data_IF_477775528686
#
_entry.id   IF_477775528686
#
_cell.length_a   1.000
_cell.length_b   1.000
_cell.length_c   1.000
_cell.angle_alpha   90.00
_cell.angle_beta   90.00
_cell.angle_gamma   90.00
#
_symmetry.space_group_name_H-M   'P 1'
#
loop_
_entity.id
_entity.type
_entity.pdbx_description
1 polymer ?
#
# COMPACT_ATOMS: atom_id res chain seq x y z
N UNK A 1 8.06 6.31 17.31
CA UNK A 1 7.83 7.27 16.70
C UNK A 1 8.84 7.85 15.65
N UNK A 2 8.93 7.83 14.63
CA UNK A 2 9.31 8.13 12.97
C UNK A 2 9.37 9.58 12.63
N UNK A 3 10.28 10.11 12.49
CA UNK A 3 10.40 11.62 11.96
C UNK A 3 11.53 12.10 11.02
N UNK A 4 11.03 12.78 9.89
CA UNK A 4 11.66 12.61 9.15
C UNK A 4 12.02 14.32 8.93
N UNK A 5 12.76 15.34 8.70
CA UNK A 5 13.36 16.19 9.18
C UNK A 5 14.15 17.05 7.91
N UNK A 6 12.95 17.87 6.79
CA UNK A 6 14.16 18.21 5.86
C UNK A 6 14.40 17.10 5.02
N UNK A 7 14.40 15.88 4.95
CA UNK A 7 15.33 14.93 4.34
C UNK A 7 15.81 15.12 2.67
N UNK A 8 16.78 15.50 2.06
CA UNK A 8 17.41 15.45 1.01
C UNK A 8 18.39 14.18 0.65
N UNK A 9 17.79 13.70 -0.47
CA UNK A 9 19.33 12.79 -1.19
C UNK A 9 19.38 12.98 -2.61
N UNK A 10 20.63 13.67 -2.45
CA UNK A 10 21.20 13.93 -4.00
C UNK A 10 22.44 12.59 -4.20
N UNK A 11 22.09 12.33 -5.64
CA UNK A 11 23.08 11.66 -6.39
C UNK A 11 23.46 12.20 -7.37
N UNK A 12 25.30 12.37 -7.29
CA UNK A 12 26.03 12.99 -8.26
C UNK A 12 27.32 12.14 -8.70
N UNK A 13 26.87 11.67 -10.39
CA UNK A 13 27.41 11.59 -11.39
C UNK A 13 27.88 12.75 -12.08
N UNK A 14 29.48 11.85 -12.33
CA UNK A 14 29.90 13.01 -13.71
C UNK A 14 29.47 13.71 -14.62
N UNK A 15 28.03 13.33 -14.93
CA UNK A 15 27.58 13.84 -15.97
C UNK A 15 26.01 14.27 -15.48
N UNK A 16 25.81 13.77 -14.36
CA UNK A 16 24.29 13.80 -13.93
C UNK A 16 24.10 14.25 -12.46
N UNK A 17 23.08 15.40 -11.80
CA UNK A 17 22.61 15.61 -10.75
C UNK A 17 21.54 14.77 -10.23
N UNK A 18 20.92 13.92 -9.59
CA UNK A 18 19.70 13.81 -9.57
C UNK A 18 19.29 13.69 -8.18
N UNK A 19 18.31 14.69 -8.22
CA UNK A 19 17.95 14.63 -6.18
C UNK A 19 16.34 13.80 -6.05
N UNK A 20 16.82 12.52 -5.86
CA UNK A 20 16.14 11.37 -5.29
C UNK A 20 15.31 11.62 -4.07
N UNK A 21 15.43 12.63 -3.35
CA UNK A 21 14.58 13.06 -2.51
C UNK A 21 14.95 13.89 -1.68
N UNK A 22 13.57 15.19 -1.75
CA UNK A 22 13.50 16.44 -1.89
C UNK A 22 12.90 17.43 -1.15
N UNK A 23 13.65 17.36 0.41
CA UNK A 23 13.35 18.52 1.49
C UNK A 23 11.67 17.64 2.14
N UNK A 24 11.79 16.39 2.45
CA UNK A 24 10.93 15.65 2.70
C UNK A 24 10.62 15.85 4.57
N UNK A 25 9.19 16.12 4.82
CA UNK A 25 8.81 15.66 6.00
C UNK A 25 8.10 15.23 6.09
N UNK A 26 7.99 14.07 7.24
CA UNK A 26 7.07 12.95 7.39
C UNK A 26 7.13 12.77 9.37
N UNK A 27 6.13 12.36 9.65
CA UNK A 27 5.77 11.93 10.96
C UNK A 27 5.06 10.94 11.07
N UNK A 28 5.44 9.40 11.47
CA UNK A 28 4.87 8.45 11.70
C UNK A 28 4.66 7.97 12.98
N UNK A 29 3.45 7.53 13.32
CA UNK A 29 3.05 6.91 14.78
C UNK A 29 3.65 5.92 15.15
N UNK A 30 3.95 5.34 16.17
CA UNK A 30 4.59 3.53 16.64
C UNK A 30 2.74 3.14 16.85
N UNK A 31 3.49 1.90 16.02
CA UNK A 31 2.41 0.79 15.83
C UNK A 31 1.09 1.06 14.67
N UNK A 32 1.79 2.40 14.16
CA UNK A 32 1.05 2.24 12.54
C UNK A 32 1.26 1.74 11.24
N UNK A 33 0.59 1.33 10.22
CA UNK A 33 0.99 0.82 9.13
C UNK A 33 1.13 2.26 8.19
N UNK A 34 2.06 2.49 7.47
CA UNK A 34 2.03 3.71 6.56
C UNK A 34 2.60 3.36 5.66
N UNK A 35 1.85 3.54 4.66
CA UNK A 35 2.05 3.67 3.09
C UNK A 35 2.60 4.68 2.40
N UNK A 36 3.56 3.79 1.52
CA UNK A 36 4.32 4.93 1.05
C UNK A 36 4.37 4.83 -0.82
N UNK A 37 3.25 5.52 -1.80
CA UNK A 37 2.79 5.24 -2.97
C UNK A 37 3.88 6.16 -4.04
N UNK A 38 3.99 6.05 -5.34
CA UNK A 38 4.43 6.98 -6.57
C UNK A 38 4.06 6.43 -7.33
N UNK A 39 4.58 6.62 -8.77
CA UNK A 39 5.39 6.30 -9.78
C UNK A 39 6.80 5.75 -9.61
N UNK A 40 7.11 4.91 -10.66
CA UNK A 40 8.50 4.96 -10.55
C UNK A 40 8.81 5.90 -11.14
N UNK A 41 10.58 5.36 -10.38
CA UNK A 41 11.25 6.93 -9.93
C UNK A 41 11.13 7.78 -8.91
N UNK A 42 9.87 8.05 -8.14
CA UNK A 42 9.33 9.03 -7.38
C UNK A 42 9.85 9.09 -6.20
N UNK A 43 10.91 8.39 -5.89
CA UNK A 43 12.44 8.35 -4.87
C UNK A 43 11.96 7.32 -3.41
N UNK A 44 10.75 6.53 -3.80
CA UNK A 44 10.14 5.89 -2.79
C UNK A 44 11.72 4.61 -2.09
N UNK A 45 11.76 4.22 -2.87
CA UNK A 45 13.24 3.19 -2.36
C UNK A 45 14.31 3.88 -2.06
N UNK A 46 14.92 4.87 -2.41
CA UNK A 46 15.93 5.59 -1.86
C UNK A 46 15.77 6.37 -0.27
N UNK A 47 13.99 6.85 -0.11
CA UNK A 47 13.06 7.13 1.43
C UNK A 47 12.96 5.73 2.40
N UNK A 48 12.97 4.76 1.73
CA UNK A 48 12.59 3.73 2.76
C UNK A 48 14.43 3.25 3.04
N UNK A 49 15.32 3.02 2.48
CA UNK A 49 16.38 3.11 2.93
C UNK A 49 17.57 3.54 3.40
N UNK A 50 16.76 5.10 3.96
CA UNK A 50 16.89 6.04 4.83
C UNK A 50 16.75 6.09 5.89
N UNK A 51 15.33 5.13 6.50
CA UNK A 51 14.62 5.07 7.51
C UNK A 51 16.40 3.59 8.66
N UNK A 52 16.60 2.58 7.14
CA UNK A 52 17.66 2.01 8.20
C UNK A 52 19.02 2.56 7.87
N UNK A 53 19.25 3.72 7.71
CA UNK A 53 20.57 4.52 7.38
C UNK A 53 21.01 3.38 6.01
N UNK A 54 20.67 2.32 5.10
CA UNK A 54 21.22 2.24 4.49
C UNK A 54 21.67 3.12 3.22
N UNK A 55 21.16 4.05 2.92
CA UNK A 55 21.46 5.22 2.17
C UNK A 55 21.35 6.60 3.74
N UNK A 56 22.55 7.24 3.20
CA UNK A 56 22.28 8.39 4.60
C UNK A 56 22.10 9.65 3.80
N UNK A 57 21.18 10.60 3.87
CA UNK A 57 20.59 12.17 3.47
C UNK A 57 21.62 12.62 3.32
N UNK A 58 21.94 13.65 1.75
CA UNK A 58 22.30 14.70 2.46
C UNK A 58 22.74 15.50 2.64
N UNK A 59 21.05 15.98 3.42
CA UNK A 59 21.25 16.73 4.38
C UNK A 59 19.50 16.33 4.90
N UNK A 60 19.74 17.24 6.38
CA UNK A 60 18.18 16.43 7.09
C UNK A 60 18.27 16.15 7.66
N UNK A 61 17.38 15.35 8.73
CA UNK A 61 17.64 14.39 9.94
C UNK A 61 16.26 13.04 9.62
N UNK A 62 17.35 11.58 9.73
CA UNK A 62 16.01 10.95 10.16
C UNK A 62 16.05 10.53 11.67
N UNK A 63 15.22 10.12 12.54
CA UNK A 63 15.21 10.05 13.74
C UNK A 63 13.85 9.07 13.79
N UNK A 64 14.13 8.13 14.92
CA UNK A 64 13.56 6.75 15.45
C UNK A 64 13.41 7.06 16.44
N UNK A 65 12.33 6.90 17.46
CA UNK A 65 12.15 6.56 18.94
C UNK A 65 13.15 7.36 19.32
N UNK A 66 13.32 8.86 18.79
CA UNK A 66 14.24 9.85 19.32
C UNK A 66 15.68 9.33 19.50
N UNK A 67 16.15 8.75 18.77
CA UNK A 67 17.95 8.47 18.17
C UNK A 67 17.48 9.17 17.00
N UNK A 68 18.46 9.72 16.32
CA UNK A 68 18.92 10.46 15.37
C UNK A 68 19.87 9.45 14.59
N UNK A 69 19.41 9.27 13.51
CA UNK A 69 19.77 7.92 12.92
C UNK A 69 21.58 7.94 12.29
N UNK A 70 21.87 9.79 12.02
CA UNK A 70 22.89 10.09 11.08
C UNK A 70 24.01 10.41 12.10
N UNK A 71 23.71 10.49 13.24
CA UNK A 71 24.40 11.24 14.69
C UNK A 71 25.15 9.59 15.25
N UNK A 72 24.43 8.41 15.08
CA UNK A 72 24.43 7.53 15.84
C UNK A 72 26.13 6.41 15.68
N UNK A 73 26.80 6.14 16.22
CA UNK A 73 27.90 5.76 16.38
C UNK A 73 27.94 4.17 15.53
N UNK A 74 29.06 3.53 14.80
CA UNK A 74 28.73 2.81 13.96
C UNK A 74 28.23 1.54 14.63
N UNK A 75 28.96 1.08 16.18
CA UNK A 75 28.21 0.27 16.58
C UNK A 75 26.41 0.50 17.08
N UNK A 76 26.28 1.64 17.52
CA UNK A 76 25.09 2.52 17.69
C UNK A 76 23.72 1.95 16.72
N UNK A 77 24.50 2.17 15.66
CA UNK A 77 23.94 2.38 13.91
C UNK A 77 23.48 0.84 13.99
N UNK A 78 24.45 -0.30 14.25
CA UNK A 78 24.25 -2.15 14.10
C UNK A 78 23.26 -1.87 14.99
N UNK A 79 23.05 -1.94 16.21
CA UNK A 79 22.28 -2.25 17.19
C UNK A 79 20.64 -1.46 16.47
N UNK A 80 20.54 -0.32 16.24
CA UNK A 80 19.62 0.28 15.67
C UNK A 80 18.79 -0.67 14.53
N UNK A 81 19.76 -1.22 13.60
CA UNK A 81 19.40 -1.60 12.45
C UNK A 81 18.77 -2.99 12.62
N UNK A 82 19.22 -3.74 14.31
CA UNK A 82 18.48 -4.77 14.53
C UNK A 82 16.98 -4.51 14.88
N UNK A 83 16.55 -3.16 15.28
CA UNK A 83 15.40 -2.97 15.89
C UNK A 83 14.44 -1.89 14.57
N UNK A 84 15.36 -1.98 13.74
CA UNK A 84 14.78 -1.04 12.48
C UNK A 84 14.51 -2.44 10.88
N UNK A 85 14.20 -3.55 10.74
CA UNK A 85 14.47 -4.64 9.49
C UNK A 85 13.80 -4.45 8.47
N UNK A 86 14.02 -4.78 7.56
CA UNK A 86 13.85 -4.68 6.13
C UNK A 86 13.38 -5.98 4.88
N UNK A 87 12.04 -5.96 4.76
CA UNK A 87 11.87 -6.73 3.69
C UNK A 87 11.77 -6.52 2.53
N UNK A 88 12.63 -7.45 1.44
CA UNK A 88 12.86 -6.72 -0.01
C UNK A 88 12.11 -7.40 -1.03
N UNK A 89 12.05 -6.58 -2.25
CA UNK A 89 10.75 -6.91 -2.95
C UNK A 89 11.44 -8.59 -3.70
N UNK A 90 12.51 -8.90 -3.77
CA UNK A 90 12.95 -9.98 -4.28
C UNK A 90 13.15 -11.17 -3.00
N UNK A 91 12.72 -11.09 -1.91
CA UNK A 91 13.07 -12.13 -1.08
C UNK A 91 14.03 -11.88 -0.28
N UNK A 92 15.55 -12.27 -0.85
CA UNK A 92 16.91 -11.60 -0.50
C UNK A 92 17.10 -13.09 0.29
N UNK A 93 16.84 -14.19 0.10
CA UNK A 93 16.73 -15.11 0.57
C UNK A 93 18.29 -15.85 0.66
N UNK A 94 19.00 -16.61 1.39
CA UNK A 94 20.05 -17.52 1.22
C UNK A 94 20.24 -18.78 1.15
N UNK A 95 20.54 -18.61 -0.33
CA UNK A 95 19.78 -19.61 -1.16
C UNK A 95 20.16 -21.13 -1.15
N UNK A 96 22.07 -20.92 -0.07
CA UNK A 96 22.30 -22.01 0.27
C UNK A 96 22.14 -22.44 1.66
N UNK A 97 20.76 -21.69 2.45
CA UNK A 97 20.59 -22.28 3.86
C UNK A 97 18.89 -22.55 3.57
N UNK A 98 18.79 -23.26 4.67
CA UNK A 98 17.20 -23.95 4.65
C UNK A 98 16.13 -22.51 5.01
N UNK A 99 15.36 -23.10 5.02
CA UNK A 99 14.56 -21.94 5.65
C UNK A 99 14.93 -21.79 7.28
N UNK A 100 14.90 -22.80 7.90
CA UNK A 100 15.23 -22.21 9.66
C UNK A 100 16.76 -21.53 9.63
N UNK A 101 17.32 -22.02 8.60
CA UNK A 101 19.10 -21.32 8.72
C UNK A 101 18.81 -19.94 8.58
N UNK A 102 17.94 -19.50 7.09
CA UNK A 102 18.02 -18.31 6.91
C UNK A 102 17.07 -17.43 8.09
N UNK A 103 16.40 -17.86 8.79
CA UNK A 103 15.52 -17.40 10.02
C UNK A 103 16.41 -16.95 11.10
N UNK A 104 17.00 -18.14 11.37
CA UNK A 104 18.59 -17.99 12.53
C UNK A 104 19.50 -16.71 12.20
N UNK A 105 19.81 -16.73 10.86
CA UNK A 105 21.05 -16.05 10.40
C UNK A 105 20.97 -14.02 10.67
N UNK A 106 19.70 -13.32 10.95
CA UNK A 106 20.28 -12.28 12.08
C UNK A 106 20.39 -12.52 13.38
N UNK A 107 19.96 -13.34 13.61
CA UNK A 107 20.21 -14.17 15.30
C UNK A 107 21.89 -14.35 15.18
N UNK A 108 22.19 -15.30 14.52
CA UNK A 108 23.52 -15.22 14.68
C UNK A 108 24.52 -14.18 14.60
N UNK A 109 24.39 -13.11 13.78
CA UNK A 109 25.13 -11.88 13.69
C UNK A 109 25.01 -11.05 14.78
N UNK A 110 23.64 -11.48 15.52
CA UNK A 110 23.14 -10.76 16.99
C UNK A 110 24.12 -11.27 17.85
N UNK A 111 24.83 -12.39 17.64
CA UNK A 111 25.26 -13.35 18.55
C UNK A 111 24.78 -14.20 19.70
N UNK A 112 23.86 -14.20 19.45
CA UNK A 112 22.93 -15.04 19.93
C UNK A 112 23.03 -16.63 19.95
N UNK A 113 23.07 -16.98 21.19
CA UNK A 113 23.62 -18.54 21.45
C UNK A 113 22.27 -19.30 20.33
N UNK A 114 23.18 -20.18 20.17
CA UNK A 114 22.69 -21.22 18.97
C UNK A 114 21.27 -21.47 19.08
N UNK A 115 21.02 -22.48 20.34
CA UNK A 115 20.31 -22.80 20.84
C UNK A 115 19.17 -22.21 21.23
N UNK A 116 19.07 -20.97 21.71
CA UNK A 116 17.93 -19.79 21.55
C UNK A 116 17.79 -18.89 20.18
N UNK A 117 18.72 -19.05 19.55
CA UNK A 117 18.43 -18.46 18.13
C UNK A 117 17.45 -19.55 16.95
N UNK A 118 17.56 -21.07 17.08
CA UNK A 118 17.19 -21.66 16.43
C UNK A 118 15.68 -22.36 17.18
N UNK A 119 15.35 -21.99 18.71
CA UNK A 119 14.37 -22.11 19.09
C UNK A 119 13.46 -20.87 18.68
N UNK A 120 13.86 -19.43 19.03
CA UNK A 120 13.30 -18.22 18.54
C UNK A 120 12.60 -18.48 16.99
N UNK A 121 13.67 -18.84 15.99
CA UNK A 121 13.22 -19.30 14.84
C UNK A 121 12.29 -20.82 14.37
N UNK A 122 11.97 -21.74 15.36
CA UNK A 122 10.84 -22.40 15.43
C UNK A 122 9.65 -21.52 15.65
N UNK A 123 9.53 -21.00 16.59
CA UNK A 123 8.49 -20.21 16.92
C UNK A 123 8.29 -19.49 15.64
N UNK A 124 8.61 -18.59 14.92
CA UNK A 124 9.09 -17.61 13.64
C UNK A 124 8.03 -18.45 12.47
N UNK A 125 9.11 -20.15 12.58
CA UNK A 125 8.26 -20.49 11.34
C UNK A 125 6.68 -21.16 11.79
N UNK A 126 6.17 -21.46 13.03
CA UNK A 126 4.94 -21.47 12.98
C UNK A 126 3.87 -20.30 13.19
N UNK A 127 4.81 -19.00 13.49
CA UNK A 127 3.73 -17.56 13.17
C UNK A 127 3.70 -17.59 11.69
N UNK A 128 4.74 -17.48 10.87
CA UNK A 128 4.39 -17.44 9.40
C UNK A 128 3.82 -18.67 8.75
N UNK A 129 3.49 -19.64 9.83
CA UNK A 129 2.50 -20.44 9.11
C UNK A 129 3.68 -21.90 7.97
N UNK A 130 4.78 -21.58 8.31
CA UNK A 130 6.00 -22.64 7.39
C UNK A 130 5.90 -23.96 8.16
N UNK A 131 5.33 -24.44 9.23
CA UNK A 131 5.39 -25.81 9.82
C UNK A 131 5.83 -26.82 9.00
N UNK A 132 6.60 -27.71 9.59
CA UNK A 132 6.95 -28.93 8.63
C UNK A 132 8.19 -28.54 7.20
N UNK A 133 8.62 -27.07 6.93
CA UNK A 133 9.33 -26.83 6.03
C UNK A 133 10.74 -26.18 6.60
N UNK A 134 10.88 -26.36 7.72
CA UNK A 134 12.31 -25.73 8.46
C UNK A 134 13.40 -26.34 8.02
N UNK A 135 13.56 -27.68 7.12
CA UNK A 135 14.55 -28.04 6.32
C UNK A 135 14.43 -27.99 5.29
N UNK A 136 13.68 -27.61 4.29
CA UNK A 136 13.55 -27.15 2.97
C UNK A 136 14.14 -25.53 2.57
N UNK A 137 15.07 -25.91 1.14
CA UNK A 137 15.47 -24.82 0.62
C UNK A 137 14.22 -23.66 -0.42
N UNK A 138 15.54 -22.56 -0.35
CA UNK A 138 14.40 -21.61 -1.21
C UNK A 138 14.18 -21.87 -2.30
N UNK A 139 14.67 -22.87 -3.26
CA UNK A 139 14.11 -23.57 -4.47
C UNK A 139 12.95 -24.30 -4.20
N UNK A 140 12.85 -25.00 -3.21
CA UNK A 140 11.54 -25.86 -2.63
C UNK A 140 10.74 -25.22 -2.31
N UNK A 141 10.58 -24.09 -2.44
CA UNK A 141 9.16 -22.67 -1.84
C UNK A 141 8.53 -22.15 -2.92
N UNK A 142 7.61 -21.87 -3.14
CA UNK A 142 6.71 -21.01 -3.83
C UNK A 142 6.90 -19.65 -3.17
N UNK A 143 6.57 -18.61 -3.93
CA UNK A 143 6.50 -17.40 -3.80
C UNK A 143 5.96 -16.77 -2.50
N UNK A 144 4.67 -17.27 -2.68
CA UNK A 144 4.48 -16.54 -1.19
C UNK A 144 5.38 -17.07 0.22
N UNK A 145 5.59 -18.48 -0.16
CA UNK A 145 6.77 -19.00 0.90
C UNK A 145 7.76 -18.55 1.62
N UNK A 146 8.11 -18.18 0.17
CA UNK A 146 10.05 -17.43 0.07
C UNK A 146 9.71 -15.95 1.07
N UNK A 147 8.50 -15.24 0.49
CA UNK A 147 8.56 -14.19 1.50
C UNK A 147 7.65 -14.16 3.16
N UNK A 148 6.94 -15.60 3.36
CA UNK A 148 6.97 -15.83 4.34
C UNK A 148 8.32 -16.27 5.46
N UNK A 149 9.19 -16.84 4.33
CA UNK A 149 10.20 -16.75 5.14
C UNK A 149 10.77 -15.16 5.62
N UNK A 150 11.15 -14.65 4.29
CA UNK A 150 11.28 -12.81 4.27
C UNK A 150 10.98 -12.11 5.59
N UNK A 151 9.17 -12.25 5.89
CA UNK A 151 8.99 -12.05 6.99
C UNK A 151 9.57 -12.38 8.31
N UNK A 152 9.34 -13.68 8.86
CA UNK A 152 10.11 -14.63 9.46
C UNK A 152 11.10 -14.01 9.84
N UNK A 153 12.43 -13.69 8.99
CA UNK A 153 13.89 -13.52 9.58
C UNK A 153 13.41 -11.94 9.67
N UNK A 154 13.08 -10.83 8.98
CA UNK A 154 13.21 -9.52 9.71
C UNK A 154 12.72 -9.55 10.89
N UNK A 155 11.49 -10.64 11.74
CA UNK A 155 11.08 -10.57 12.74
C UNK A 155 12.26 -11.44 13.96
N UNK A 156 12.97 -11.85 13.48
CA UNK A 156 13.85 -12.54 14.49
C UNK A 156 14.46 -11.57 15.09
N UNK A 157 14.90 -10.73 15.31
CA UNK A 157 15.67 -9.74 16.34
C UNK A 157 14.32 -8.87 17.59
N UNK A 158 13.44 -8.90 16.69
CA UNK A 158 12.37 -8.84 17.52
C UNK A 158 12.02 -7.26 17.27
N UNK A 159 11.87 -6.37 16.26
CA UNK A 159 12.16 -5.35 15.54
C UNK A 159 10.82 -4.40 15.93
N UNK A 160 11.47 -3.01 16.11
CA UNK A 160 10.11 -2.20 16.39
C UNK A 160 9.53 -1.42 15.43
N UNK A 161 9.93 -1.56 14.03
CA UNK A 161 9.38 -1.12 13.06
C UNK A 161 10.08 -1.85 11.52
N UNK A 162 9.39 -2.46 10.82
CA UNK A 162 9.38 -3.39 10.08
C UNK A 162 9.25 -2.40 8.72
N UNK A 163 9.97 -2.07 7.27
CA UNK A 163 10.26 -1.56 6.75
C UNK A 163 9.67 -2.38 4.84
N UNK A 164 8.74 -2.49 4.42
CA UNK A 164 8.50 -3.56 3.33
C UNK A 164 8.65 -2.76 1.90
N UNK A 165 9.80 -3.08 1.48
CA UNK A 165 9.90 -2.60 -0.20
C UNK A 165 9.59 -3.36 -1.39
N UNK A 166 8.32 -2.83 -1.47
CA UNK A 166 7.31 -3.95 -2.93
C UNK A 166 6.89 -5.34 -2.17
N UNK A 167 6.82 -5.81 -1.21
CA UNK A 167 7.01 -6.86 -0.38
C UNK A 167 6.02 -8.12 -1.04
N UNK A 168 5.22 -7.62 -2.22
CA UNK A 168 3.51 -8.17 -2.59
C UNK A 168 3.82 -8.45 -4.25
N UNK A 169 4.75 -7.60 -4.47
CA UNK A 169 4.90 -7.29 -6.36
C UNK A 169 5.33 -8.11 -6.90
N UNK A 170 5.33 -9.11 -6.47
CA UNK A 170 5.88 -10.60 -7.25
C UNK A 170 4.91 -11.66 -6.96
N UNK A 171 3.98 -11.50 -6.60
CA UNK A 171 2.67 -12.86 -6.23
C UNK A 171 1.78 -12.71 -6.47
N UNK A 172 0.80 -13.91 -6.43
CA UNK A 172 -0.87 -13.48 -6.97
C UNK A 172 -1.62 -12.86 -6.07
N UNK A 173 -2.36 -12.18 -6.40
CA UNK A 173 -3.76 -11.17 -5.52
C UNK A 173 -3.79 -12.41 -4.28
N UNK A 174 -4.49 -14.04 -4.30
CA UNK A 174 -4.77 -14.45 -3.12
C UNK A 174 -3.40 -14.24 -2.12
N UNK A 175 -2.47 -14.78 -2.80
CA UNK A 175 -1.15 -15.03 -1.82
C UNK A 175 -0.85 -13.51 -1.19
N UNK A 176 -0.76 -12.12 -1.73
CA UNK A 176 -0.77 -11.17 -1.53
C UNK A 176 -1.71 -10.55 -0.01
N UNK A 177 -3.29 -10.86 -0.32
CA UNK A 177 -4.04 -11.11 0.51
C UNK A 177 -3.65 -11.89 2.41
N UNK A 178 -3.61 -12.83 1.69
CA UNK A 178 -2.08 -13.77 2.77
C UNK A 178 -1.62 -12.86 3.69
N UNK A 179 -0.86 -12.36 2.88
CA UNK A 179 0.37 -11.85 3.54
C UNK A 179 -0.04 -10.58 4.01
N UNK A 180 -0.86 -9.35 3.77
CA UNK A 180 -1.30 -8.43 4.05
C UNK A 180 -1.87 -8.87 5.60
N UNK A 181 -2.72 -9.99 5.66
CA UNK A 181 -3.20 -10.25 6.85
C UNK A 181 -2.04 -11.06 7.92
N UNK A 182 -1.32 -11.51 7.52
CA UNK A 182 -0.33 -12.41 8.16
C UNK A 182 0.68 -10.91 9.16
N UNK A 183 0.72 -10.16 8.18
CA UNK A 183 1.52 -8.46 8.51
C UNK A 183 0.24 -7.97 9.68
N UNK A 184 -0.88 -7.51 9.39
CA UNK A 184 -1.89 -7.07 10.47
C UNK A 184 -1.82 -7.48 11.82
N UNK A 185 -2.17 -9.52 11.74
CA UNK A 185 -2.02 -10.22 12.70
C UNK A 185 -0.34 -9.80 13.80
N UNK A 186 0.54 -9.91 13.13
CA UNK A 186 1.89 -9.32 13.62
C UNK A 186 1.79 -8.33 14.33
N UNK A 187 1.99 -7.09 13.35
CA UNK A 187 1.95 -5.67 14.26
C UNK A 187 0.63 -5.35 15.51
N UNK A 188 -0.53 -6.51 15.39
CA UNK A 188 -1.29 -6.17 16.44
C UNK A 188 -0.25 -7.38 17.67
N UNK A 189 -0.06 -7.80 17.43
CA UNK A 189 0.54 -8.84 18.66
C UNK A 189 1.98 -8.59 19.25
N UNK A 190 2.27 -7.23 17.93
CA UNK A 190 3.89 -6.59 18.50
C UNK A 190 4.22 -5.67 18.55
N UNK A 191 2.83 -4.84 18.42
CA UNK A 191 2.70 -3.43 18.14
C UNK A 191 3.60 -2.68 17.08
N UNK A 192 3.98 -3.59 16.51
CA UNK A 192 4.85 -3.25 15.42
C UNK A 192 4.55 -2.02 14.02
N UNK A 193 5.45 -0.98 13.72
CA UNK A 193 5.38 -0.27 12.69
C UNK A 193 6.03 -0.57 11.85
N UNK A 194 5.14 -0.58 10.55
CA UNK A 194 5.38 -1.02 9.18
C UNK A 194 5.36 0.44 8.53
N UNK A 195 6.48 0.61 8.08
CA UNK A 195 6.38 0.98 6.74
C UNK A 195 6.35 0.53 5.38
N UNK A 196 5.59 0.72 4.55
CA UNK A 196 5.68 -0.05 3.49
C UNK A 196 5.24 0.71 2.13
N UNK A 197 6.41 0.46 0.90
CA UNK A 197 6.34 0.81 -0.47
C UNK A 197 5.62 -0.35 -1.23
N UNK A 198 4.62 0.36 -1.72
CA UNK A 198 3.95 -0.34 -3.11
C UNK A 198 3.13 0.64 -4.29
N UNK A 199 3.22 -0.08 -5.50
CA UNK A 199 2.00 0.70 -6.30
C UNK A 199 0.89 0.36 -6.34
N UNK A 200 0.55 -0.83 -5.70
CA UNK A 200 -0.36 -1.66 -5.51
C UNK A 200 -1.81 -0.02 -4.84
N UNK A 201 -2.59 -0.22 -5.55
CA UNK A 201 -3.28 0.76 -4.08
C UNK A 201 -4.43 -0.11 -3.17
N UNK A 202 -4.70 -1.28 -3.64
CA UNK A 202 -5.29 -2.21 -2.71
C UNK A 202 -4.86 -2.68 -1.72
N UNK A 203 -3.56 -2.77 -2.21
CA UNK A 203 -2.69 -3.17 -0.48
C UNK A 203 -2.44 -2.02 0.68
N UNK A 204 -2.56 -0.71 -0.24
CA UNK A 204 -2.83 0.68 0.80
C UNK A 204 -4.25 0.75 1.29
N UNK A 205 -4.95 0.85 0.84
CA UNK A 205 -6.69 0.61 1.31
C UNK A 205 -6.74 -0.41 2.45
N UNK A 206 -6.46 -1.64 2.02
CA UNK A 206 -6.52 -2.77 2.88
C UNK A 206 -5.88 -2.58 4.16
N UNK A 207 -4.63 -2.33 4.48
CA UNK A 207 -3.96 -2.69 5.39
C UNK A 207 -3.62 -0.94 6.29
N UNK A 208 -3.39 0.10 5.54
CA UNK A 208 -2.50 1.18 6.06
C UNK A 208 -3.45 2.11 6.57
N UNK A 209 -2.71 2.47 7.58
CA UNK A 209 -3.32 3.94 8.75
C UNK A 209 -3.36 5.04 8.01
N UNK A 210 -2.02 5.70 7.50
CA UNK A 210 -1.56 6.84 6.67
C UNK A 210 -0.73 6.38 5.44
N UNK A 211 -1.00 7.17 4.08
CA UNK A 211 -0.12 7.25 3.39
C UNK A 211 -0.32 8.42 2.67
N UNK A 212 1.74 8.57 2.47
CA UNK A 212 1.98 9.17 1.62
C UNK A 212 1.87 9.29 0.17
N UNK A 213 1.80 10.60 -0.96
CA UNK A 213 2.22 10.37 -2.22
C UNK A 213 3.55 11.06 -2.52
N UNK A 214 4.24 10.35 -3.62
CA UNK A 214 5.79 11.10 -3.84
C UNK A 214 5.42 11.13 -5.27
N UNK A 215 6.23 12.22 -5.66
CA UNK A 215 6.26 12.76 -6.81
C UNK A 215 7.60 13.38 -7.23
N UNK A 216 8.80 13.12 -7.72
CA UNK A 216 10.03 13.66 -8.41
C UNK A 216 10.84 14.16 -7.25
N UNK A 217 10.76 12.94 -6.31
CA UNK A 217 11.45 13.21 -4.61
C UNK A 217 10.34 13.90 -3.83
N UNK A 218 9.36 14.41 -3.80
CA UNK A 218 8.83 14.98 -2.85
C UNK A 218 7.74 14.15 -2.89
N UNK A 219 7.21 14.74 -1.33
CA UNK A 219 5.54 14.39 -0.76
C UNK A 219 4.73 14.96 -1.30
N UNK A 220 4.10 14.75 -2.06
CA UNK A 220 2.73 15.78 -2.35
C UNK A 220 1.60 15.81 -1.56
N UNK A 221 1.30 14.96 -0.99
CA UNK A 221 0.01 14.93 -0.59
C UNK A 221 0.43 13.42 0.52
N UNK A 222 -0.21 13.85 1.68
CA UNK A 222 0.14 13.01 2.67
C UNK A 222 -1.62 12.85 3.99
N UNK A 223 -1.58 11.64 4.46
CA UNK A 223 -2.68 11.59 5.76
C UNK A 223 -3.47 10.57 5.91
N UNK A 224 -4.33 10.24 6.80
CA UNK A 224 -5.58 9.23 6.33
C UNK A 224 -5.73 8.55 4.80
N UNK A 225 -5.57 7.52 4.93
CA UNK A 225 -5.73 6.97 3.74
C UNK A 225 -7.08 6.92 3.13
N UNK A 226 -8.13 7.19 3.98
CA UNK A 226 -9.72 7.41 3.89
C UNK A 226 -9.58 9.07 2.82
N UNK A 227 -8.84 10.23 3.42
CA UNK A 227 -9.09 11.49 3.56
C UNK A 227 -8.31 11.37 2.25
N UNK A 228 -6.83 10.71 1.84
CA UNK A 228 -6.20 11.19 0.49
C UNK A 228 -6.97 10.36 -0.49
N UNK A 229 -7.66 9.06 -0.53
CA UNK A 229 -8.31 8.74 -1.56
C UNK A 229 -9.84 8.83 -1.48
N UNK A 230 -10.62 9.57 -1.16
CA UNK A 230 -11.88 9.84 -1.00
C UNK A 230 -11.61 11.64 -1.38
N UNK A 231 -10.98 11.70 -0.79
CA UNK A 231 -10.56 13.38 -1.52
C UNK A 231 -9.33 13.90 -2.02
N UNK A 232 -8.81 13.47 -2.98
CA UNK A 232 -7.36 13.57 -3.56
C UNK A 232 -7.25 15.14 -3.87
N UNK A 233 -6.13 15.37 -3.84
CA UNK A 233 -6.33 17.10 -4.26
C UNK A 233 -5.02 17.43 -5.04
N UNK A 234 -4.00 16.49 -5.24
CA UNK A 234 -2.99 16.49 -6.26
C UNK A 234 -3.58 15.41 -6.99
N UNK A 235 -2.95 16.07 -8.57
CA UNK A 235 -3.16 15.77 -9.76
C UNK A 235 -2.66 14.07 -9.72
N UNK A 236 -1.31 13.74 -9.34
CA UNK A 236 -0.86 12.30 -9.07
C UNK A 236 -1.87 11.32 -8.41
N UNK A 237 -2.51 12.58 -7.11
CA UNK A 237 -3.21 11.49 -6.50
C UNK A 237 -4.85 10.96 -6.79
N UNK A 238 -4.75 11.61 -7.64
CA UNK A 238 -6.09 11.41 -8.40
C UNK A 238 -6.36 10.75 -9.69
N UNK A 239 -4.89 10.68 -10.04
CA UNK A 239 -4.79 9.63 -10.86
C UNK A 239 -4.51 8.39 -10.84
N UNK A 240 -3.76 8.25 -9.66
CA UNK A 240 -3.72 6.89 -8.52
C UNK A 240 -5.27 5.84 -8.60
N UNK A 241 -6.17 6.91 -8.24
CA UNK A 241 -7.23 6.71 -7.29
C UNK A 241 -8.51 6.41 -9.03
N UNK A 242 -8.07 7.25 -9.88
CA UNK A 242 -8.44 6.89 -10.93
C UNK A 242 -7.82 5.90 -12.05
N UNK A 243 -6.80 5.14 -11.48
CA UNK A 243 -6.30 4.13 -12.17
C UNK A 243 -6.72 2.65 -10.84
N UNK A 244 -6.67 2.80 -10.11
CA UNK A 244 -7.43 1.83 -8.89
C UNK A 244 -8.61 1.82 -9.36
N UNK A 245 -9.63 2.40 -9.97
CA UNK A 245 -11.26 2.48 -10.41
C UNK A 245 -11.30 1.57 -11.57
N UNK A 246 -9.95 2.20 -12.24
CA UNK A 246 -10.26 1.92 -14.12
C UNK A 246 -9.99 0.66 -14.57
N UNK A 247 -9.06 -0.20 -13.72
CA UNK A 247 -7.89 -0.98 -14.57
C UNK A 247 -8.60 -2.32 -15.37
N UNK A 248 -10.29 -2.36 -15.92
CA UNK A 248 -10.62 -2.90 -16.72
C UNK A 248 -11.94 -1.99 -17.53
N UNK A 249 -12.02 -0.65 -17.10
CA UNK A 249 -13.36 -0.57 -17.96
C UNK A 249 -13.00 0.28 -19.13
N UNK A 250 -12.21 1.32 -18.90
CA UNK A 250 -12.07 2.27 -19.95
C UNK A 250 -11.43 1.73 -21.37
N UNK A 251 -10.91 0.40 -21.23
CA UNK A 251 -10.75 -0.29 -22.43
C UNK A 251 -12.22 -0.85 -22.66
N UNK A 252 -13.16 -1.42 -22.42
CA UNK A 252 -14.40 -1.61 -22.80
C UNK A 252 -15.24 -0.55 -22.71
N UNK A 253 -15.12 0.50 -22.59
CA UNK A 253 -15.96 2.02 -23.24
C UNK A 253 -15.39 1.74 -24.41
N UNK A 254 -14.25 1.85 -24.50
CA UNK A 254 -14.19 2.47 -26.39
C UNK A 254 -14.95 1.48 -27.53
N UNK A 255 -15.09 0.15 -26.98
CA UNK A 255 -15.62 -0.98 -27.53
C UNK A 255 -17.19 -0.87 -27.76
N UNK A 256 -17.54 -0.62 -26.80
CA UNK A 256 -19.22 0.23 -26.75
C UNK A 256 -19.60 0.91 -28.41
N UNK A 257 -20.92 0.07 -28.42
CA UNK A 257 -21.39 0.90 -30.04
C UNK A 257 -21.61 2.28 -29.48
N UNK A 258 -22.08 3.45 -30.74
CA UNK A 258 -22.00 4.79 -30.37
C UNK A 258 -23.43 4.78 -29.25
N UNK A 259 -23.26 6.03 -28.58
CA UNK A 259 -24.45 5.78 -27.68
C UNK A 259 -25.69 6.06 -28.66
N UNK A 260 -27.34 6.19 -28.45
CA UNK A 260 -28.40 7.11 -28.79
C UNK A 260 -28.28 8.11 -28.38
N UNK A 261 -29.21 8.93 -29.03
CA UNK A 261 -29.29 10.56 -28.58
C UNK A 261 -29.69 10.40 -26.87
N UNK A 262 -29.72 10.93 -25.85
CA UNK A 262 -30.18 11.63 -24.14
C UNK A 262 -29.87 10.22 -23.81
N UNK A 263 -29.29 9.46 -24.26
CA UNK A 263 -28.04 8.02 -23.73
C UNK A 263 -26.93 8.55 -22.50
N UNK A 264 -26.39 8.08 -21.49
CA UNK A 264 -26.12 8.27 -20.97
C UNK A 264 -24.81 6.89 -20.29
N UNK A 265 -24.02 7.45 -19.96
CA UNK A 265 -22.87 6.51 -19.52
C UNK A 265 -22.46 7.04 -18.15
N UNK A 266 -23.06 6.84 -16.86
CA UNK A 266 -21.99 7.07 -15.50
C UNK A 266 -21.66 6.54 -14.40
N UNK A 267 -20.74 7.29 -14.02
CA UNK A 267 -19.95 6.05 -12.83
C UNK A 267 -20.92 6.76 -11.52
N UNK A 268 -21.42 6.39 -10.99
CA UNK A 268 -21.58 6.11 -9.14
C UNK A 268 -20.62 5.61 -8.04
N UNK A 269 -20.09 6.66 -7.42
CA UNK A 269 -19.09 6.13 -6.29
C UNK A 269 -19.36 6.14 -5.34
N UNK A 270 -19.93 5.35 -4.46
CA UNK A 270 -20.67 5.43 -2.79
C UNK A 270 -19.18 5.04 -1.67
N UNK A 271 -19.33 5.36 -0.50
CA UNK A 271 -18.91 5.20 0.62
C UNK A 271 -19.61 4.88 2.45
N UNK A 272 -18.95 4.13 2.72
CA UNK A 272 -19.88 4.07 3.80
C UNK A 272 -21.21 3.63 3.90
N UNK A 273 -22.11 3.94 4.49
CA UNK A 273 -23.92 3.53 4.67
C UNK A 273 -24.38 3.47 3.12
N UNK A 274 -24.01 4.47 2.42
CA UNK A 274 -24.77 4.60 1.06
C UNK A 274 -24.74 2.75 -0.33
N UNK A 275 -23.51 2.71 0.34
CA UNK A 275 -23.09 0.81 -0.21
C UNK A 275 -24.02 -0.16 -0.17
N UNK A 276 -25.20 -0.08 0.96
CA UNK A 276 -26.13 -0.92 0.69
C UNK A 276 -27.03 -0.60 0.63
N UNK A 277 -27.74 0.85 0.25
CA UNK A 277 -28.47 1.31 0.18
C UNK A 277 -29.24 1.10 -1.12
N UNK A 278 -30.36 0.95 -1.57
CA UNK A 278 -31.27 0.09 -2.84
C UNK A 278 -31.20 1.55 -4.25
N UNK A 279 -29.91 1.83 -4.15
CA UNK A 279 -30.25 3.32 -4.96
C UNK A 279 -30.16 3.14 -6.44
N UNK A 280 -29.78 2.16 -6.82
CA UNK A 280 -30.71 2.07 -8.62
C UNK A 280 -31.80 1.64 -9.09
N UNK A 281 -32.37 0.60 -7.98
CA UNK A 281 -33.93 0.51 -8.40
C UNK A 281 -34.94 1.59 -7.43
N UNK A 282 -34.46 2.79 -6.72
CA UNK A 282 -34.51 3.57 -6.73
C UNK A 282 -35.17 5.06 -7.37
N UNK A 283 -33.85 4.99 -8.40
CA UNK A 283 -33.70 6.22 -9.40
C UNK A 283 -34.59 5.16 -10.61
N UNK A 284 -34.35 3.97 -10.53
CA UNK A 284 -35.15 3.79 -11.78
C UNK A 284 -36.59 3.81 -11.53
N UNK A 285 -37.29 3.33 -10.46
CA UNK A 285 -38.83 3.94 -10.23
C UNK A 285 -38.83 4.93 -9.94
N UNK A 286 -38.17 6.16 -9.47
CA UNK A 286 -38.29 7.63 -9.48
C UNK A 286 -38.91 8.33 -10.80
N UNK A 287 -38.20 8.17 -12.17
CA UNK A 287 -37.28 8.32 -12.82
C UNK A 287 -38.25 7.55 -14.16
N UNK A 288 -39.23 6.33 -13.66
CA UNK A 288 -39.92 5.43 -14.77
C UNK A 288 -38.89 5.14 -15.86
N UNK A 289 -37.02 4.75 -15.27
CA UNK A 289 -36.28 4.64 -16.69
C UNK A 289 -35.53 3.40 -16.24
N UNK A 290 -35.22 2.61 -17.33
CA UNK A 290 -34.33 1.51 -17.50
C UNK A 290 -32.84 1.78 -17.18
N UNK A 291 -32.20 1.24 -16.35
CA UNK A 291 -30.77 1.05 -16.01
C UNK A 291 -30.34 0.26 -15.91
N UNK A 292 -29.53 0.14 -16.83
CA UNK A 292 -28.39 -1.13 -16.88
C UNK A 292 -26.77 -1.06 -15.94
N UNK A 293 -26.82 -1.95 -15.63
CA UNK A 293 -25.72 -2.05 -14.81
C UNK A 293 -24.25 -2.74 -15.68
N UNK A 294 -23.64 -1.57 -16.25
CA UNK A 294 -22.52 -2.24 -17.38
C UNK A 294 -21.43 -2.83 -16.07
N UNK A 295 -20.61 -2.29 -15.08
CA UNK A 295 -19.65 -2.90 -14.05
C UNK A 295 -20.45 -2.08 -12.72
N UNK A 296 -20.22 -3.09 -11.86
CA UNK A 296 -20.45 -2.86 -10.38
C UNK A 296 -19.00 -3.73 -9.60
N UNK A 297 -18.35 -2.77 -8.64
CA UNK A 297 -17.19 -2.94 -7.86
C UNK A 297 -17.40 -2.79 -6.20
N UNK A 298 -17.36 -3.40 -5.44
CA UNK A 298 -17.56 -3.05 -4.14
C UNK A 298 -16.34 -3.51 -3.19
N UNK A 299 -15.45 -3.03 -2.43
CA UNK A 299 -14.43 -3.32 -1.96
C UNK A 299 -14.70 -3.31 -0.25
N UNK A 300 -14.58 -4.30 0.48
CA UNK A 300 -14.26 -3.29 2.04
C UNK A 300 -13.18 -3.10 2.42
N UNK A 301 -12.74 -1.85 2.64
CA UNK A 301 -11.61 -1.45 3.62
C UNK A 301 -12.02 -1.48 4.78
N UNK A 302 -10.76 -1.16 5.28
CA UNK A 302 -10.35 -1.11 7.32
C UNK A 302 -11.48 -0.30 7.55
N UNK A 303 -11.64 1.19 6.98
CA UNK A 303 -12.43 1.87 7.60
C UNK A 303 -14.14 1.72 7.24
N UNK A 304 -14.68 0.77 6.56
CA UNK A 304 -15.73 0.81 5.39
C UNK A 304 -16.18 0.80 4.33
N UNK A 305 -16.52 -0.40 3.84
CA UNK A 305 -17.12 0.26 2.80
C UNK A 305 -17.21 0.83 1.07
N UNK A 306 -16.18 0.79 0.25
CA UNK A 306 -16.22 1.35 -0.83
C UNK A 306 -16.86 0.90 -2.04
N UNK A 307 -17.88 1.43 -3.24
CA UNK A 307 -17.90 0.66 -3.79
C UNK A 307 -18.44 1.67 -5.01
N UNK A 308 -18.36 1.15 -6.57
CA UNK A 308 -18.84 2.25 -7.39
C UNK A 308 -19.57 0.96 -8.64
N UNK A 309 -20.65 2.02 -9.57
CA UNK A 309 -21.20 0.76 -10.36
C UNK A 309 -21.23 2.09 -11.59
N UNK A 310 -21.01 1.40 -12.78
CA UNK A 310 -20.90 2.31 -14.14
C UNK A 310 -22.26 1.69 -14.84
N UNK A 311 -23.41 2.61 -15.14
CA UNK A 311 -24.59 2.10 -15.22
C UNK A 311 -24.68 3.59 -16.66
N UNK A 312 -25.65 2.63 -17.53
CA UNK A 312 -25.84 2.87 -18.90
C UNK A 312 -27.66 3.25 -18.89
N UNK A 313 -27.65 4.53 -19.27
CA UNK A 313 -29.27 5.27 -19.27
C UNK A 313 -29.53 5.10 -20.51
N UNK A 314 -30.10 4.20 -21.14
CA UNK A 314 -30.58 4.28 -22.88
C UNK A 314 -31.05 5.70 -22.93
N UNK A 315 -31.73 6.23 -22.20
CA UNK A 315 -32.91 7.57 -22.71
C UNK A 315 -33.38 7.91 -20.94
N UNK A 316 -33.05 9.74 -20.98
CA UNK A 316 -33.48 10.35 -19.78
C UNK A 316 -33.44 11.60 -20.50
N UNK A 317 -34.28 12.63 -20.15
CA UNK A 317 -34.52 14.04 -20.36
C UNK A 317 -33.32 14.80 -20.04
N UNK A 318 -32.88 15.90 -20.50
CA UNK A 318 -31.94 15.99 -19.72
C UNK A 318 -32.39 17.47 -18.32
N UNK A 319 -33.92 17.72 -18.43
CA UNK A 319 -34.46 17.64 -17.25
C UNK A 319 -34.63 17.16 -16.49
N UNK A 320 -34.76 15.58 -16.20
CA UNK A 320 -34.76 15.08 -15.38
C UNK A 320 -33.50 14.48 -15.06
N UNK A 321 -32.72 14.29 -16.02
CA UNK A 321 -31.29 14.02 -15.57
C UNK A 321 -30.65 15.11 -14.84
N UNK A 322 -30.84 16.23 -14.50
CA UNK A 322 -30.62 17.29 -13.62
C UNK A 322 -30.90 16.96 -12.33
N UNK A 323 -32.32 16.77 -12.05
CA UNK A 323 -33.05 16.01 -10.84
C UNK A 323 -32.23 15.12 -10.18
N UNK A 324 -31.85 13.64 -11.18
CA UNK A 324 -31.34 12.38 -10.85
C UNK A 324 -29.91 12.97 -10.10
N UNK A 325 -29.37 13.98 -11.16
CA UNK A 325 -27.60 14.67 -10.55
C UNK A 325 -27.93 15.17 -8.99
N UNK A 326 -29.90 15.96 -8.72
CA UNK A 326 -29.88 16.63 -7.49
C UNK A 326 -29.66 15.41 -6.08
N UNK A 327 -30.32 14.78 -6.77
CA UNK A 327 -30.90 13.22 -6.14
C UNK A 327 -29.82 12.23 -5.51
N UNK A 328 -28.55 12.20 -6.53
CA UNK A 328 -27.27 11.79 -5.68
C UNK A 328 -26.49 12.41 -4.97
N UNK A 329 -26.22 13.97 -4.93
CA UNK A 329 -25.57 14.43 -4.50
C UNK A 329 -26.33 14.77 -3.35
N UNK A 330 -27.70 14.53 -2.75
CA UNK A 330 -28.21 14.67 -1.45
C UNK A 330 -28.19 13.35 -1.15
N UNK A 331 -28.10 12.24 -1.63
CA UNK A 331 -27.65 10.56 -0.86
C UNK A 331 -26.13 10.74 -0.79
N UNK A 332 -25.50 12.00 -1.03
CA UNK A 332 -24.19 11.64 -0.62
C UNK A 332 -23.63 10.43 -1.55
N UNK A 333 -24.09 10.22 -2.58
CA UNK A 333 -23.48 9.73 -4.28
C UNK A 333 -22.75 10.59 -4.84
N UNK A 334 -21.29 10.49 -5.31
CA UNK A 334 -20.53 11.74 -6.27
C UNK A 334 -20.90 10.66 -7.86
N UNK A 335 -21.10 11.24 -8.78
CA UNK A 335 -21.46 11.07 -9.92
C UNK A 335 -20.51 11.57 -10.92
N UNK A 336 -20.35 10.82 -11.70
CA UNK A 336 -19.06 11.44 -12.83
C UNK A 336 -19.61 11.16 -14.39
N UNK A 337 -20.24 11.41 -15.13
CA UNK A 337 -20.37 11.21 -16.65
C UNK A 337 -19.53 11.01 -17.39
N UNK A 338 -19.51 9.50 -17.68
CA UNK A 338 -18.35 9.17 -18.47
C UNK A 338 -18.51 9.04 -20.14
N UNK A 339 -19.56 9.16 -20.78
CA UNK A 339 -20.44 9.47 -21.77
C UNK A 339 -21.64 9.73 -22.25
N UNK A 340 -21.78 10.78 -23.13
CA UNK A 340 -23.49 10.90 -23.56
C UNK A 340 -23.40 10.79 -25.04
N UNK A 341 -24.68 10.75 -25.14
CA UNK A 341 -24.80 10.57 -27.15
C UNK A 341 -25.37 11.87 -27.71
#
# INVERSE_FOLDING_TARGET
MIELKEVVKEYRTKNKEVLAVDHVNLSIRAGSIYGVIGFSGAGKSTLIRMFNHLEAPTSGEVIIDGDHIGQLSKNGLRAKRQKVSMIFQHFNLLWSRTVLKNIMFPLEIAGVPRRRAKQKALELVELVGLKGREKAYPSELSGGQKQRVGIARALANDPTVLLCDEATSALDPQTTDEILDLLLKIREQQNLTIILITHEMHVIRRICDEVAVMESGKVIEHGPVTQVFENPQHTVTKRFVKEDLNDDFETSLTELEPLEKDAYIVRLVFAGSTTTEPIVSSLSTAYDIKINILEANIKNTKNGTVGFLVLHIPYISSVDFGKFEKELIERQVKMEVLRHG
#
